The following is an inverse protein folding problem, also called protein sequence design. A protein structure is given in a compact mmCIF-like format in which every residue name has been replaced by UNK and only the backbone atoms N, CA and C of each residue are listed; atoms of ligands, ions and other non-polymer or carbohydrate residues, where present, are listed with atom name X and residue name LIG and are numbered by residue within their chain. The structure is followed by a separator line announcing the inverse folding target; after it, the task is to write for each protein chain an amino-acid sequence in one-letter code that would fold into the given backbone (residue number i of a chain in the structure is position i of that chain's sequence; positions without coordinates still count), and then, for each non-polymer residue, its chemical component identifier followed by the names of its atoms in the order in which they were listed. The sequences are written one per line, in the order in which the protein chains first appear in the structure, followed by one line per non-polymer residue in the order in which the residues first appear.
data_IF_902200171731
#
_entry.id   IF_902200171731
#
_cell.length_a   1.000
_cell.length_b   1.000
_cell.length_c   1.000
_cell.angle_alpha   90.00
_cell.angle_beta   90.00
_cell.angle_gamma   90.00
#
_symmetry.space_group_name_H-M   'P 1'
#
loop_
_entity.id
_entity.type
_entity.pdbx_description
1 polymer ?
#
# COMPACT_ATOMS: atom_id res chain seq x y z
N UNK A 1 11.66 9.94 -26.15
CA UNK A 1 13.02 10.52 -25.51
C UNK A 1 13.05 10.09 -24.47
N UNK A 2 13.77 9.25 -23.69
CA UNK A 2 14.47 9.01 -22.85
C UNK A 2 15.41 8.93 -22.67
N UNK A 3 16.38 10.55 -22.21
CA UNK A 3 17.83 10.83 -22.32
C UNK A 3 18.22 9.96 -20.83
N UNK A 4 19.13 9.24 -21.10
CA UNK A 4 20.09 8.55 -20.49
C UNK A 4 20.32 9.62 -18.99
N UNK A 5 20.00 9.53 -18.55
CA UNK A 5 20.17 9.95 -16.67
C UNK A 5 21.96 9.41 -16.61
N UNK A 6 23.15 10.41 -15.97
CA UNK A 6 24.45 10.43 -15.98
C UNK A 6 24.44 8.77 -14.51
N UNK A 7 25.04 7.81 -15.49
CA UNK A 7 25.47 6.57 -14.51
C UNK A 7 26.65 7.36 -13.56
N UNK A 8 26.22 7.32 -12.33
CA UNK A 8 27.02 7.49 -11.14
C UNK A 8 27.23 5.90 -10.76
N UNK A 9 28.39 5.80 -10.52
CA UNK A 9 29.11 4.77 -9.17
C UNK A 9 28.54 4.95 -7.98
N UNK A 10 28.30 3.95 -7.68
CA UNK A 10 27.71 4.28 -6.32
C UNK A 10 27.85 2.49 -5.14
N UNK A 11 28.31 2.48 -4.04
CA UNK A 11 28.45 0.90 -3.45
C UNK A 11 27.68 0.89 -2.07
N UNK A 12 27.18 0.32 -1.87
CA UNK A 12 26.62 -0.32 -0.35
C UNK A 12 25.11 0.04 -0.10
N UNK A 13 24.84 -0.31 0.53
CA UNK A 13 23.35 -0.35 1.26
C UNK A 13 22.22 1.03 1.07
N UNK A 14 23.30 1.94 0.84
CA UNK A 14 22.16 3.47 0.57
C UNK A 14 22.16 3.12 -1.25
N UNK A 15 23.17 2.90 -1.83
CA UNK A 15 23.12 2.99 -3.36
C UNK A 15 22.15 1.85 -3.50
N UNK A 16 22.33 0.65 -3.53
CA UNK A 16 20.85 -0.62 -3.10
C UNK A 16 19.65 0.09 -3.20
N UNK A 17 19.08 0.42 -1.61
CA UNK A 17 17.86 1.09 -1.40
C UNK A 17 17.51 2.65 -2.62
N UNK A 18 18.48 3.23 -2.50
CA UNK A 18 18.14 4.55 -4.19
C UNK A 18 17.68 4.00 -5.55
N UNK A 19 18.62 2.65 -5.92
CA UNK A 19 17.88 1.92 -6.89
C UNK A 19 16.36 1.39 -6.59
N UNK A 20 16.42 0.30 -5.64
CA UNK A 20 15.09 0.03 -5.46
C UNK A 20 13.86 0.71 -5.47
N UNK A 21 14.28 1.63 -4.64
CA UNK A 21 13.34 2.68 -4.36
C UNK A 21 12.89 3.24 -5.67
N UNK A 22 14.00 4.00 -6.44
CA UNK A 22 13.84 4.58 -7.75
C UNK A 22 13.01 3.91 -8.44
N UNK A 23 13.30 2.48 -8.45
CA UNK A 23 12.64 1.74 -9.64
C UNK A 23 11.07 1.68 -8.88
N UNK A 24 10.91 1.05 -8.11
CA UNK A 24 9.15 1.04 -7.22
C UNK A 24 9.01 2.75 -7.39
N UNK A 25 9.12 3.73 -7.57
CA UNK A 25 8.35 5.16 -7.79
C UNK A 25 8.38 4.97 -9.32
N UNK A 26 9.46 4.95 -10.49
CA UNK A 26 8.98 4.77 -11.65
C UNK A 26 7.80 3.73 -12.15
N UNK A 27 8.42 2.38 -11.58
CA UNK A 27 6.70 1.67 -11.60
C UNK A 27 5.74 1.82 -11.59
N UNK A 28 5.38 2.56 -10.41
CA UNK A 28 4.00 3.06 -9.44
C UNK A 28 3.41 4.39 -9.75
N UNK A 29 4.40 5.00 -10.51
CA UNK A 29 4.22 6.39 -11.82
C UNK A 29 3.46 6.12 -12.96
N UNK A 30 3.50 4.51 -13.39
CA UNK A 30 2.73 4.68 -14.70
C UNK A 30 1.17 4.24 -14.92
N UNK A 31 0.81 5.12 -14.87
CA UNK A 31 -0.85 5.14 -14.66
C UNK A 31 -1.73 4.38 -15.49
N UNK A 32 -0.61 3.69 -17.10
CA UNK A 32 -1.43 2.70 -17.88
C UNK A 32 -1.31 1.42 -16.96
N UNK A 33 -0.66 0.93 -16.20
CA UNK A 33 -0.03 -0.14 -14.83
C UNK A 33 -1.19 0.24 -13.63
N UNK A 34 -1.43 1.19 -13.26
CA UNK A 34 -1.56 2.14 -11.81
C UNK A 34 -2.69 2.58 -11.63
N UNK A 35 -3.57 2.45 -10.80
CA UNK A 35 -4.88 3.57 -10.40
C UNK A 35 -4.71 3.91 -8.76
N UNK A 36 -5.10 5.04 -8.59
CA UNK A 36 -5.29 5.63 -7.38
C UNK A 36 -6.61 5.04 -7.03
N UNK A 37 -6.98 4.46 -5.27
CA UNK A 37 -7.88 3.50 -4.66
C UNK A 37 -8.38 4.10 -3.89
N UNK A 38 -7.74 5.01 -3.13
CA UNK A 38 -8.58 6.03 -2.23
C UNK A 38 -8.01 7.34 -2.05
N UNK A 39 -8.22 7.93 -0.91
CA UNK A 39 -7.79 9.24 -0.55
C UNK A 39 -6.53 9.25 0.08
N UNK A 40 -5.88 8.65 0.65
CA UNK A 40 -4.44 8.20 0.94
C UNK A 40 -3.63 8.21 0.04
N UNK A 41 -4.01 8.16 -1.55
CA UNK A 41 -3.14 7.74 -2.49
C UNK A 41 -2.65 6.41 -3.07
N UNK A 42 -3.25 5.30 -2.28
CA UNK A 42 -2.40 4.36 -2.43
C UNK A 42 -2.94 3.84 -3.42
N UNK A 43 -1.85 2.78 -4.56
CA UNK A 43 -1.93 2.83 -6.21
C UNK A 43 -1.94 1.11 -5.69
N UNK A 44 -2.94 0.31 -6.54
CA UNK A 44 -3.19 -0.57 -6.88
C UNK A 44 -3.39 -1.00 -8.82
N UNK A 45 -3.18 -2.18 -9.18
CA UNK A 45 -3.60 -2.77 -10.30
C UNK A 45 -4.40 -2.08 -11.35
N UNK A 46 -4.00 -1.32 -12.34
CA UNK A 46 -4.63 -0.73 -12.87
C UNK A 46 -5.71 -2.33 -13.91
N UNK A 47 -6.90 -2.92 -13.50
CA UNK A 47 -7.66 -4.23 -14.10
C UNK A 47 -8.36 -3.43 -15.46
N UNK A 48 -7.70 -4.10 -16.37
CA UNK A 48 -8.77 -4.07 -18.03
C UNK A 48 -9.12 -4.92 -18.22
N UNK A 49 -10.24 -4.62 -18.71
CA UNK A 49 -11.17 -6.06 -19.11
C UNK A 49 -10.74 -6.42 -20.55
N UNK A 50 -10.45 -7.71 -20.18
CA UNK A 50 -10.11 -8.66 -21.94
C UNK A 50 -8.71 -8.05 -22.30
N UNK A 51 -8.02 -7.53 -21.85
CA UNK A 51 -6.62 -6.90 -23.00
C UNK A 51 -5.76 -7.20 -21.99
N UNK A 52 -5.48 -8.20 -20.99
CA UNK A 52 -4.08 -8.04 -20.60
C UNK A 52 -2.89 -9.27 -21.51
N UNK A 53 -2.02 -8.70 -21.93
CA UNK A 53 -1.31 -9.49 -23.11
C UNK A 53 0.04 -9.67 -21.34
N UNK A 54 0.73 -10.97 -22.04
CA UNK A 54 1.60 -11.47 -21.18
C UNK A 54 2.91 -11.06 -21.03
N UNK A 55 3.42 -9.17 -21.47
CA UNK A 55 4.14 -8.45 -21.46
C UNK A 55 3.57 -7.84 -20.15
N UNK A 56 2.40 -7.00 -20.07
CA UNK A 56 1.93 -6.54 -19.25
C UNK A 56 1.74 -7.60 -17.83
N UNK A 57 1.47 -9.06 -17.86
CA UNK A 57 1.23 -9.51 -16.36
C UNK A 57 2.89 -10.04 -16.54
N UNK A 58 3.31 -10.03 -16.94
CA UNK A 58 5.08 -10.29 -16.61
C UNK A 58 5.42 -8.79 -16.07
N UNK A 59 5.15 -7.86 -16.43
CA UNK A 59 5.62 -6.62 -15.71
C UNK A 59 4.82 -6.71 -13.98
N UNK A 60 3.44 -6.90 -14.30
CA UNK A 60 3.08 -6.92 -12.39
C UNK A 60 4.07 -8.12 -11.85
N UNK A 61 4.44 -9.33 -12.42
CA UNK A 61 4.72 -10.39 -11.65
C UNK A 61 6.05 -9.79 -11.26
N UNK A 62 7.35 -9.03 -12.19
CA UNK A 62 7.98 -8.03 -11.67
C UNK A 62 7.72 -7.30 -10.91
N UNK A 63 7.09 -6.49 -10.85
CA UNK A 63 6.54 -5.50 -9.64
C UNK A 63 6.01 -6.06 -8.42
N UNK A 64 5.63 -7.28 -8.48
CA UNK A 64 5.61 -8.02 -7.09
C UNK A 64 6.94 -8.59 -6.19
N UNK A 65 7.86 -9.26 -6.92
CA UNK A 65 9.12 -9.34 -6.78
C UNK A 65 9.84 -7.67 -6.24
N UNK A 66 9.66 -6.93 -6.89
CA UNK A 66 10.36 -5.28 -6.56
C UNK A 66 9.62 -5.26 -5.24
N UNK A 67 8.32 -5.47 -5.09
CA UNK A 67 7.88 -4.80 -4.53
C UNK A 67 8.09 -5.84 -2.84
N UNK A 68 8.08 -7.13 -2.83
CA UNK A 68 8.67 -7.84 -1.79
C UNK A 68 10.26 -7.39 -1.59
N UNK A 69 11.36 -7.10 -2.72
CA UNK A 69 12.57 -6.55 -2.59
C UNK A 69 12.61 -5.20 -1.74
N UNK A 70 11.57 -4.62 -1.82
CA UNK A 70 11.81 -3.68 -0.64
C UNK A 70 11.16 -3.83 0.78
N UNK A 71 10.15 -4.37 0.90
CA UNK A 71 9.92 -5.20 1.76
C UNK A 71 11.02 -5.47 2.95
N UNK A 72 11.58 -6.77 2.16
CA UNK A 72 12.00 -7.35 3.27
C UNK A 72 13.54 -7.31 2.87
N UNK A 73 14.17 -6.93 1.71
CA UNK A 73 15.70 -6.64 1.45
C UNK A 73 16.12 -5.36 2.14
N UNK A 74 15.40 -3.73 1.60
CA UNK A 74 14.89 -3.01 2.30
C UNK A 74 14.38 -2.35 3.52
N UNK A 75 13.96 -3.47 4.23
CA UNK A 75 13.08 -2.76 5.42
C UNK A 75 11.88 -1.47 5.09
N UNK A 76 11.75 -1.71 3.85
CA UNK A 76 10.92 0.06 3.61
C UNK A 76 9.34 -0.50 2.81
N UNK A 77 8.52 0.18 3.05
CA UNK A 77 6.97 0.28 2.47
C UNK A 77 7.55 0.68 0.85
N UNK A 78 7.07 -0.05 -0.19
CA UNK A 78 7.30 0.18 -1.53
C UNK A 78 6.25 1.16 -1.66
N UNK A 79 5.94 2.45 -1.08
CA UNK A 79 5.54 3.72 -1.67
C UNK A 79 5.63 4.20 -3.33
N UNK A 80 4.56 4.22 -3.20
CA UNK A 80 2.71 4.40 -2.98
C UNK A 80 1.83 3.45 -3.16
N UNK A 81 2.50 1.89 -3.29
CA UNK A 81 1.83 0.85 -3.56
C UNK A 81 0.99 0.57 -1.88
N UNK A 82 -0.62 -0.20 -2.48
CA UNK A 82 -1.43 -0.22 -1.23
C UNK A 82 -0.70 -0.98 -0.30
N UNK A 83 -0.80 -0.99 0.67
CA UNK A 83 -0.69 -1.86 1.99
C UNK A 83 -1.35 -3.17 1.87
N UNK A 84 -2.87 -2.78 1.48
CA UNK A 84 -4.05 -3.62 1.02
C UNK A 84 -3.88 -4.29 0.23
N UNK A 85 -3.32 -4.56 -0.82
CA UNK A 85 -2.36 -5.25 -1.93
C UNK A 85 -1.48 -6.08 -1.45
N UNK A 86 -0.63 -5.87 -0.47
CA UNK A 86 0.58 -6.40 0.13
C UNK A 86 -0.39 -7.63 1.32
N UNK A 87 -1.11 -7.13 1.90
CA UNK A 87 -2.12 -8.12 2.86
C UNK A 87 -2.89 -8.85 2.25
N UNK A 88 -3.66 -8.45 0.87
CA UNK A 88 -4.20 -9.53 0.02
C UNK A 88 -2.61 -10.83 -0.84
N UNK A 89 -1.79 -10.05 -1.26
CA UNK A 89 -0.52 -11.47 -1.57
C UNK A 89 -0.44 -12.51 -0.46
N UNK A 90 -1.10 -11.85 0.55
CA UNK A 90 0.09 -12.97 1.63
C UNK A 90 -1.16 -13.62 2.11
N UNK A 91 -2.60 -12.83 2.36
CA UNK A 91 -3.35 -13.76 2.93
C UNK A 91 -4.54 -13.98 2.29
N UNK A 92 -4.93 -13.06 1.12
CA UNK A 92 -6.05 -13.29 0.32
C UNK A 92 -6.90 -12.04 0.53
N UNK A 93 -8.38 -12.39 0.23
CA UNK A 93 -9.46 -11.50 0.33
C UNK A 93 -9.70 -11.17 1.93
N UNK A 94 -9.67 -12.13 2.71
CA UNK A 94 -10.61 -12.51 4.36
C UNK A 94 -9.62 -11.35 5.13
N UNK A 95 -8.68 -11.07 4.76
CA UNK A 95 -7.56 -10.61 5.57
C UNK A 95 -7.35 -9.20 5.62
N UNK A 96 -8.60 -8.65 4.11
CA UNK A 96 -8.88 -6.97 3.76
C UNK A 96 -10.12 -6.37 4.60
N UNK A 97 -11.15 -7.30 5.03
CA UNK A 97 -12.33 -7.41 5.81
C UNK A 97 -11.44 -6.82 7.32
N UNK A 98 -10.66 -5.86 7.83
CA UNK A 98 -10.95 -5.75 9.10
C UNK A 98 -10.65 -4.21 9.38
N UNK A 99 -11.66 -3.55 10.17
CA UNK A 99 -11.58 -2.50 10.27
C UNK A 99 -10.44 -1.65 11.09
N UNK A 100 -9.71 -2.35 11.95
CA UNK A 100 -8.60 -1.97 12.79
C UNK A 100 -7.29 -2.17 11.62
N UNK A 101 -7.19 -2.51 10.81
CA UNK A 101 -6.53 -2.37 9.64
C UNK A 101 -6.42 -1.37 9.05
N UNK A 102 -8.11 -1.26 8.27
CA UNK A 102 -8.06 -0.66 7.43
C UNK A 102 -7.85 0.90 8.09
N UNK A 103 -8.66 1.25 9.41
CA UNK A 103 -8.23 2.30 9.76
C UNK A 103 -6.80 2.69 10.73
N UNK A 104 -5.74 2.16 10.70
CA UNK A 104 -4.95 2.53 10.61
C UNK A 104 -3.73 3.23 9.68
N UNK A 105 -4.00 2.52 8.50
CA UNK A 105 -3.58 2.87 7.49
C UNK A 105 -4.29 3.13 6.52
N UNK A 106 -5.23 3.70 6.44
CA UNK A 106 -6.53 5.00 5.74
C UNK A 106 -7.34 5.20 6.11
N UNK A 107 -6.85 5.94 7.43
CA UNK A 107 -8.47 6.43 8.05
C UNK A 107 -9.55 6.96 7.63
N UNK A 108 -8.94 7.78 6.52
CA UNK A 108 -10.53 8.29 5.86
C UNK A 108 -11.14 6.99 5.03
N UNK A 109 -10.35 6.34 4.20
CA UNK A 109 -11.26 4.82 3.99
C UNK A 109 -12.05 4.44 4.82
N UNK A 110 -11.91 3.95 5.95
CA UNK A 110 -12.11 3.56 7.15
C UNK A 110 -13.65 4.60 7.69
N UNK A 111 -13.16 5.52 7.74
CA UNK A 111 -14.37 6.67 7.99
C UNK A 111 -15.13 6.11 7.04
N UNK A 112 -15.31 6.25 6.07
CA UNK A 112 -16.14 6.09 4.82
C UNK A 112 -16.75 4.50 4.84
N UNK A 113 -16.47 3.83 5.06
CA UNK A 113 -16.78 2.07 4.95
C UNK A 113 -17.12 2.19 6.53
N UNK A 114 -16.94 2.71 7.86
CA UNK A 114 -17.83 2.58 8.86
C UNK A 114 -19.77 2.44 8.50
N UNK A 115 -19.89 2.74 7.77
CA UNK A 115 -21.41 2.47 7.72
C UNK A 115 -21.79 1.54 7.34
N UNK A 116 -20.82 0.60 6.66
CA UNK A 116 -21.13 -0.86 6.66
C UNK A 116 -21.05 -1.87 7.62
N UNK A 117 -22.12 -2.59 8.14
CA UNK A 117 -22.46 -3.32 9.61
C UNK A 117 -21.63 -4.29 9.28
N UNK A 118 -20.71 -4.67 9.70
CA UNK A 118 -19.89 -5.95 9.41
C UNK A 118 -20.59 -7.30 10.34
N UNK A 119 -21.45 -6.93 11.18
CA UNK A 119 -22.57 -8.27 11.73
C UNK A 119 -23.67 -8.19 10.94
N UNK A 120 -23.60 -9.40 10.33
CA UNK A 120 -24.26 -9.54 9.48
C UNK A 120 -25.93 -10.10 10.25
N UNK A 121 -25.99 -10.02 11.60
CA UNK A 121 -27.36 -10.08 12.13
C UNK A 121 -28.04 -8.33 12.27
N UNK A 122 -27.14 -7.19 12.00
CA UNK A 122 -27.78 -6.12 12.06
C UNK A 122 -27.75 -5.92 10.43
N UNK A 123 -29.21 -4.65 10.85
CA UNK A 123 -30.35 -4.74 9.18
C UNK A 123 -29.67 -3.51 8.45
N UNK A 124 -29.58 -3.55 7.03
CA UNK A 124 -28.85 -2.86 6.31
C UNK A 124 -29.90 -2.17 6.04
N UNK A 125 -29.93 -0.82 6.22
CA UNK A 125 -30.19 0.22 6.25
C UNK A 125 -30.52 1.01 4.53
N UNK A 126 -31.59 0.14 3.95
CA UNK A 126 -31.97 0.37 2.53
C UNK A 126 -32.29 1.87 2.47
N UNK A 127 -32.41 2.84 3.16
CA UNK A 127 -32.95 3.58 2.48
C UNK A 127 -31.62 4.69 1.42
N UNK A 128 -32.26 5.02 0.67
CA UNK A 128 -31.40 5.84 -0.66
C UNK A 128 -30.50 7.54 -0.19
N UNK A 129 -30.95 7.64 0.82
CA UNK A 129 -30.43 8.96 1.80
C UNK A 129 -29.61 8.41 3.07
N UNK A 130 -29.80 6.89 3.03
CA UNK A 130 -28.58 6.08 4.27
C UNK A 130 -27.03 6.25 3.94
N UNK A 131 -26.50 6.56 4.97
CA UNK A 131 -24.84 6.41 5.24
C UNK A 131 -24.52 5.01 3.95
N UNK A 132 -25.17 4.08 3.58
CA UNK A 132 -24.85 2.96 2.76
C UNK A 132 -24.81 3.60 1.19
N UNK A 133 -25.86 3.84 1.15
CA UNK A 133 -26.26 4.50 -0.36
C UNK A 133 -24.86 4.92 -0.88
N UNK A 134 -24.10 5.92 -0.16
CA UNK A 134 -23.04 6.40 -1.30
C UNK A 134 -21.74 5.47 -1.38
N UNK A 135 -21.84 4.72 -0.27
CA UNK A 135 -20.61 3.47 -0.31
C UNK A 135 -21.61 2.45 -1.60
N UNK A 136 -22.24 2.19 -1.79
CA UNK A 136 -22.65 0.95 -2.76
C UNK A 136 -22.33 1.50 -4.36
N UNK A 137 -23.01 2.95 -4.11
CA UNK A 137 -23.13 3.36 -5.48
C UNK A 137 -21.48 3.60 -5.90
N UNK A 138 -20.60 3.92 -5.03
CA UNK A 138 -19.57 4.57 -5.07
C UNK A 138 -18.39 2.85 -5.04
N UNK A 139 -18.47 2.03 -4.65
CA UNK A 139 -17.59 0.60 -5.01
C UNK A 139 -18.51 -0.58 -5.27
N UNK A 140 -19.30 -0.43 -5.49
CA UNK A 140 -20.24 -1.66 -6.17
C UNK A 140 -21.23 -0.96 -7.32
N UNK A 141 -21.29 0.29 -7.62
CA UNK A 141 -22.24 0.49 -8.54
C UNK A 141 -23.93 0.00 -8.79
N UNK A 142 -24.01 0.03 -7.31
CA UNK A 142 -25.45 -0.72 -7.14
C UNK A 142 -26.34 0.42 -6.16
N UNK A 143 -27.39 0.42 -6.34
CA UNK A 143 -28.50 0.82 -5.25
C UNK A 143 -28.72 0.49 -4.20
N UNK A 144 -29.01 1.25 -3.20
CA UNK A 144 -29.71 -0.25 -2.35
C UNK A 144 -31.44 -0.73 -2.41
N UNK A 145 -32.02 0.13 -3.39
CA UNK A 145 -33.03 -0.55 -3.88
C UNK A 145 -33.07 -1.90 -4.90
N UNK A 146 -31.64 -2.09 -5.66
CA UNK A 146 -31.73 -3.38 -6.02
C UNK A 146 -31.20 -4.62 -5.28
N UNK A 147 -30.92 -4.43 -3.80
CA UNK A 147 -30.58 -5.38 -2.90
C UNK A 147 -31.80 -6.42 -2.31
N UNK A 148 -31.18 -7.44 -2.47
CA UNK A 148 -32.92 -8.16 -1.76
C UNK A 148 -33.00 -7.52 -0.30
N UNK A 149 -34.62 -7.54 -0.03
CA UNK A 149 -35.02 -7.52 1.66
C UNK A 149 -34.58 -8.31 2.13
N UNK A 150 -34.60 -9.64 2.04
CA UNK A 150 -34.13 -10.82 3.00
C UNK A 150 -32.69 -11.31 2.55
N UNK A 151 -31.76 -10.31 2.39
CA UNK A 151 -30.15 -11.00 2.30
C UNK A 151 -30.30 -12.35 3.00
N UNK A 152 -29.36 -13.11 2.56
CA UNK A 152 -28.94 -14.13 3.46
C UNK A 152 -28.08 -13.92 4.19
N UNK A 153 -27.01 -14.45 5.16
CA UNK A 153 -25.91 -13.93 6.11
C UNK A 153 -24.80 -14.15 4.77
N UNK A 154 -24.55 -14.89 4.46
CA UNK A 154 -23.72 -15.44 2.91
C UNK A 154 -23.76 -14.41 1.66
N UNK A 155 -25.18 -13.78 1.64
CA UNK A 155 -24.91 -12.48 0.63
C UNK A 155 -24.64 -10.88 1.29
N UNK A 156 -24.84 -11.25 2.29
CA UNK A 156 -24.62 -10.37 3.39
C UNK A 156 -22.59 -9.70 3.23
N UNK A 157 -22.46 -10.98 3.61
CA UNK A 157 -20.63 -10.94 3.59
C UNK A 157 -20.42 -11.21 2.19
N UNK A 158 -20.64 -11.86 1.48
CA UNK A 158 -20.32 -11.41 -0.10
C UNK A 158 -20.27 -9.92 -0.34
N UNK A 159 -21.34 -9.17 -0.35
CA UNK A 159 -21.96 -7.33 -0.37
C UNK A 159 -20.33 -7.00 0.60
N UNK A 160 -20.27 -7.28 1.79
CA UNK A 160 -19.11 -6.49 2.45
C UNK A 160 -17.70 -6.73 2.14
N UNK A 161 -17.59 -7.82 1.96
CA UNK A 161 -16.23 -7.96 0.67
C UNK A 161 -16.36 -7.20 -0.19
N UNK A 162 -17.25 -7.63 -0.99
CA UNK A 162 -17.63 -6.54 -2.21
C UNK A 162 -17.06 -5.55 -2.23
N UNK A 163 -17.45 -4.62 -1.01
CA UNK A 163 -17.37 -3.57 -0.97
C UNK A 163 -15.85 -3.10 -0.43
N UNK A 164 -15.38 -3.91 0.49
CA UNK A 164 -14.26 -4.11 1.29
C UNK A 164 -13.05 -4.19 -0.15
N UNK A 165 -13.24 -4.68 -0.73
CA UNK A 165 -12.01 -4.98 -1.84
C UNK A 165 -12.29 -3.77 -3.05
N UNK A 166 -13.43 -3.35 -3.47
CA UNK A 166 -13.47 -2.08 -4.38
C UNK A 166 -13.03 -1.23 -4.17
N UNK A 167 -13.24 -0.52 -2.36
CA UNK A 167 -12.02 0.57 -1.54
C UNK A 167 -10.99 0.22 -1.45
N UNK A 168 -10.26 -0.96 -1.32
CA UNK A 168 -8.96 -1.18 -0.80
C UNK A 168 -8.27 -1.51 -1.95
N UNK A 169 -8.61 -1.72 -3.12
CA UNK A 169 -7.80 -2.87 -4.45
C UNK A 169 -8.57 -1.90 -5.63
N UNK A 170 -9.89 -1.65 -5.93
CA UNK A 170 -9.94 -1.10 -6.87
C UNK A 170 -10.42 -1.88 -7.86
N UNK A 171 -10.73 -2.53 -7.01
CA UNK A 171 -11.62 -3.97 -8.05
C UNK A 171 -12.46 -5.06 -7.05
N UNK A 172 -13.80 -5.67 -7.47
CA UNK A 172 -14.38 -6.75 -7.00
C UNK A 172 -14.42 -8.25 -6.83
N UNK A 173 -13.78 -8.60 -6.02
CA UNK A 173 -14.15 -10.06 -6.14
C UNK A 173 -14.59 -10.99 -6.67
N UNK A 174 -15.82 -10.65 -7.02
CA UNK A 174 -16.66 -11.10 -7.91
C UNK A 174 -16.64 -11.06 -9.63
N UNK A 175 -15.30 -10.04 -9.50
CA UNK A 175 -14.45 -10.17 -11.16
C UNK A 175 -14.72 -11.27 -11.53
N UNK A 176 -14.71 -12.07 -12.60
CA UNK A 176 -14.46 -13.43 -13.39
C UNK A 176 -12.73 -13.66 -12.77
N UNK A 177 -12.67 -14.78 -12.08
CA UNK A 177 -10.91 -15.08 -12.58
C UNK A 177 -9.88 -14.28 -13.13
N UNK A 178 -10.75 -14.83 -14.78
CA UNK A 178 -9.53 -14.00 -15.84
C UNK A 178 -9.77 -12.33 -15.52
N UNK A 179 -10.08 -11.55 -14.73
CA UNK A 179 -10.21 -9.89 -15.12
C UNK A 179 -9.20 -9.91 -14.15
N UNK A 180 -8.92 -10.47 -13.14
CA UNK A 180 -7.96 -10.33 -11.62
C UNK A 180 -6.37 -10.83 -11.80
N UNK A 181 -5.97 -11.23 -13.47
CA UNK A 181 -4.38 -11.71 -13.67
C UNK A 181 -3.95 -10.74 -13.38
N UNK A 182 -4.01 -9.80 -12.88
CA UNK A 182 -2.84 -8.19 -12.68
C UNK A 182 -2.63 -8.64 -11.52
N UNK A 183 -3.70 -8.63 -11.09
CA UNK A 183 -3.62 -8.89 -9.39
C UNK A 183 -2.68 -9.88 -8.92
N UNK A 184 -3.07 -11.08 -9.74
CA UNK A 184 -2.77 -12.59 -9.57
C UNK A 184 -1.09 -12.84 -9.56
N UNK A 185 -0.71 -11.97 -10.65
CA UNK A 185 0.83 -12.26 -11.31
C UNK A 185 1.11 -11.31 -10.28
N UNK A 186 0.98 -10.16 -9.75
CA UNK A 186 1.43 -9.56 -8.77
C UNK A 186 1.51 -10.65 -7.46
N UNK A 187 0.65 -10.96 -7.19
CA UNK A 187 0.95 -11.69 -6.05
C UNK A 187 1.75 -13.17 -6.38
N UNK A 188 1.99 -13.75 -7.48
CA UNK A 188 3.00 -14.41 -7.18
C UNK A 188 4.41 -13.72 -7.61
N UNK A 189 4.76 -12.83 -8.06
CA UNK A 189 5.77 -12.22 -7.93
C UNK A 189 6.29 -11.49 -6.78
N UNK A 190 5.26 -10.91 -5.74
CA UNK A 190 5.70 -11.23 -4.59
C UNK A 190 5.57 -12.22 -3.84
N UNK A 191 5.05 -13.32 -3.79
CA UNK A 191 5.46 -14.77 -3.06
C UNK A 191 6.51 -15.28 -3.42
N UNK A 192 7.57 -14.45 -4.22
CA UNK A 192 8.77 -15.25 -4.81
C UNK A 192 9.00 -16.36 -4.12
N UNK A 193 9.10 -17.73 -4.13
CA UNK A 193 9.90 -19.32 -3.90
C UNK A 193 11.06 -18.97 -3.23
N UNK A 194 12.09 -18.89 -2.81
CA UNK A 194 13.41 -18.81 -2.06
C UNK A 194 13.47 -20.67 -2.53
N UNK A 195 14.66 -21.23 -2.47
CA UNK A 195 14.55 -22.99 -2.53
C UNK A 195 13.92 -23.44 -1.36
N UNK A 196 13.60 -24.66 -1.32
CA UNK A 196 12.98 -25.49 -0.30
C UNK A 196 11.62 -25.43 0.02
N UNK A 197 10.64 -25.26 -0.85
CA UNK A 197 9.31 -24.90 -0.95
C UNK A 197 8.86 -23.63 0.48
N UNK A 198 9.86 -22.41 0.77
CA UNK A 198 9.46 -21.36 1.70
C UNK A 198 9.03 -20.75 0.57
N UNK A 199 8.09 -20.29 0.83
CA UNK A 199 7.30 -18.65 0.64
C UNK A 199 7.59 -17.60 1.12
N UNK A 200 7.77 -16.38 0.37
CA UNK A 200 7.79 -14.98 1.55
C UNK A 200 6.32 -14.98 2.28
N UNK A 201 5.80 -15.31 1.56
CA UNK A 201 4.09 -15.12 2.12
C UNK A 201 3.87 -16.06 3.58
N UNK A 202 4.29 -17.34 3.53
CA UNK A 202 4.68 -17.80 4.44
C UNK A 202 5.32 -17.53 5.88
N UNK A 203 6.47 -17.24 5.34
CA UNK A 203 6.75 -16.44 6.48
C UNK A 203 6.60 -15.31 7.19
N UNK A 204 5.37 -14.19 6.51
CA UNK A 204 4.82 -12.96 6.92
C UNK A 204 3.67 -13.29 7.72
N UNK A 205 2.80 -14.78 7.22
CA UNK A 205 1.35 -14.92 7.86
C UNK A 205 1.38 -14.59 9.05
N UNK A 206 2.11 -14.86 10.36
CA UNK A 206 1.69 -14.60 11.72
C UNK A 206 1.52 -13.16 11.98
N UNK A 207 2.39 -12.55 11.12
CA UNK A 207 2.35 -10.78 11.63
C UNK A 207 2.41 -9.96 10.79
N UNK A 208 1.85 -9.94 9.60
CA UNK A 208 2.13 -9.22 7.98
C UNK A 208 0.95 -7.95 8.89
N UNK A 209 0.19 -8.02 9.10
CA UNK A 209 -0.55 -6.92 9.54
C UNK A 209 0.04 -5.57 9.83
N UNK A 210 0.78 -5.96 11.62
CA UNK A 210 1.96 -5.64 12.63
C UNK A 210 2.76 -5.20 12.17
N UNK A 211 3.82 -5.93 11.25
CA UNK A 211 4.69 -5.35 10.11
C UNK A 211 4.40 -4.38 9.27
N UNK A 212 3.22 -4.49 8.24
CA UNK A 212 3.13 -3.14 7.26
C UNK A 212 2.42 -2.25 8.03
N UNK A 213 1.81 -2.14 9.28
CA UNK A 213 1.18 -0.87 9.89
C UNK A 213 3.02 -0.26 10.44
N UNK A 214 3.97 -1.29 10.72
CA UNK A 214 5.03 -0.19 11.75
C UNK A 214 5.57 0.05 10.40
N UNK A 215 5.80 -0.61 8.74
CA UNK A 215 6.34 0.15 7.69
C UNK A 215 5.72 1.09 7.21
N UNK A 216 4.49 1.16 7.02
CA UNK A 216 3.64 2.35 6.45
C UNK A 216 3.77 3.34 8.02
N UNK A 217 3.14 3.34 9.05
CA UNK A 217 3.38 4.24 9.83
C UNK A 217 4.65 5.25 10.11
N UNK A 218 6.00 4.36 9.20
CA UNK A 218 7.33 5.30 8.83
C UNK A 218 6.82 6.47 7.80
N UNK A 219 5.89 6.48 7.27
CA UNK A 219 5.68 7.72 6.26
C UNK A 219 5.46 9.26 7.16
N UNK A 220 6.52 10.04 6.28
CA UNK A 220 6.38 11.46 6.33
C UNK A 220 5.51 11.95 6.13
N UNK A 221 4.25 12.17 6.25
CA UNK A 221 2.78 12.91 5.78
C UNK A 221 3.16 14.43 6.19
N UNK A 222 3.53 15.09 6.68
CA UNK A 222 3.81 16.62 6.93
C UNK A 222 5.72 16.89 7.57
N UNK A 223 5.67 18.15 7.16
CA UNK A 223 7.63 18.85 7.55
C UNK A 223 7.51 18.86 8.83
N UNK A 224 6.50 18.91 9.60
CA UNK A 224 6.41 19.31 10.88
C UNK A 224 6.86 17.63 11.82
N UNK A 225 6.37 16.71 11.57
CA UNK A 225 7.19 15.86 11.99
C UNK A 225 8.60 15.37 11.78
N UNK A 226 8.94 15.82 10.77
CA UNK A 226 10.76 15.84 10.57
C UNK A 226 11.11 16.88 11.36
N UNK A 227 10.76 18.57 11.62
CA UNK A 227 11.45 19.89 12.14
C UNK A 227 10.98 19.20 13.51
N UNK A 228 10.00 18.98 14.14
CA UNK A 228 9.87 18.50 15.80
C UNK A 228 10.76 17.40 16.18
N UNK A 229 11.79 16.55 15.42
CA UNK A 229 12.70 15.51 15.51
C UNK A 229 13.91 16.29 15.28
N UNK A 230 14.06 17.36 14.85
CA UNK A 230 15.17 17.74 14.60
C UNK A 230 16.10 18.45 16.01
N UNK A 231 17.17 17.81 16.34
CA UNK A 231 17.74 18.12 17.65
C UNK A 231 19.36 19.57 16.83
N UNK A 232 19.22 20.60 17.50
CA UNK A 232 20.41 21.64 17.07
C UNK A 232 21.22 21.49 17.98
N UNK A 233 22.64 20.94 18.09
CA UNK A 233 23.50 20.83 19.08
C UNK A 233 24.10 22.07 18.81
N UNK A 234 23.83 23.42 19.59
CA UNK A 234 24.21 24.82 20.02
C UNK A 234 25.77 24.43 20.11
N UNK A 235 26.77 24.40 19.37
CA UNK A 235 27.82 24.50 20.01
C UNK A 235 28.26 25.80 20.53
N UNK A 236 28.36 26.02 21.73
CA UNK A 236 28.62 26.89 22.25
C UNK A 236 30.53 27.27 22.12
N UNK A 237 30.37 28.32 21.29
CA UNK A 237 31.91 29.04 20.54
C UNK A 237 32.40 29.47 21.81
N UNK A 238 33.08 28.84 22.77
CA UNK A 238 34.02 29.33 23.86
C UNK A 238 35.19 30.14 22.78
N UNK A 239 34.92 31.55 22.83
CA UNK A 239 35.67 32.39 22.41
C UNK A 239 36.94 32.53 23.20
N UNK A 240 37.93 31.11 22.10
CA UNK A 240 39.24 31.46 22.21
C UNK A 240 40.12 32.33 21.93
N UNK A 241 41.10 33.22 22.59
CA UNK A 241 41.82 34.23 21.79
C UNK A 241 42.65 33.29 21.10
N UNK A 242 42.54 34.11 19.38
CA UNK A 242 42.88 34.65 18.59
C UNK A 242 43.29 33.06 18.06
N UNK A 243 43.67 32.10 17.26
CA UNK A 243 44.18 31.37 15.92
C UNK A 243 43.86 29.86 16.50
N UNK A 244 42.34 29.43 16.42
CA UNK A 244 41.66 28.14 15.94
C UNK A 244 40.62 28.07 15.80
N UNK A 245 40.52 28.12 13.88
CA UNK A 245 39.31 27.64 13.34
C UNK A 245 38.91 26.36 13.64
N UNK A 246 37.42 26.59 14.50
CA UNK A 246 36.63 24.75 14.85
C UNK A 246 35.68 24.95 13.55
N UNK A 247 35.86 23.55 12.83
CA UNK A 247 34.97 23.15 12.02
C UNK A 247 33.71 22.22 12.64
N UNK A 248 32.56 23.17 12.27
CA UNK A 248 31.32 22.56 12.68
C UNK A 248 30.95 21.42 12.06
N UNK A 249 31.02 20.42 12.14
CA UNK A 249 30.19 18.90 12.04
C UNK A 249 29.07 18.77 11.75
N UNK A 250 28.37 18.57 11.22
CA UNK A 250 26.38 18.21 11.41
C UNK A 250 26.64 16.61 11.84
N UNK A 251 26.53 15.38 12.72
CA UNK A 251 26.31 14.64 12.76
C UNK A 251 24.77 14.38 12.87
N UNK A 252 24.09 14.43 11.72
CA UNK A 252 22.79 13.81 11.72
C UNK A 252 23.01 12.60 12.75
N UNK A 253 22.55 11.88 14.03
CA UNK A 253 21.92 10.77 14.56
C UNK A 253 20.44 10.44 14.52
N UNK A 254 21.07 9.36 13.74
CA UNK A 254 19.26 8.42 13.34
C UNK A 254 18.23 9.33 13.06
N UNK A 255 17.81 10.33 11.66
CA UNK A 255 16.82 11.04 11.75
C UNK A 255 17.16 10.41 9.76
N UNK A 256 16.08 9.42 9.65
CA UNK A 256 15.99 8.57 8.46
C UNK A 256 15.28 9.44 7.74
N UNK A 257 15.64 10.20 6.89
CA UNK A 257 14.84 11.34 6.07
C UNK A 257 14.45 10.74 4.62
N UNK A 258 13.20 9.98 4.55
CA UNK A 258 12.82 9.35 3.38
C UNK A 258 12.34 10.70 2.19
N UNK A 259 12.81 10.28 1.40
CA UNK A 259 12.92 11.61 0.11
C UNK A 259 12.29 10.96 -1.29
#
# INVERSE_FOLDING_TARGET
MLTSAPSGEGIGVGAERAVISRAIKIVLDDHYMWQVTNNEGFRCPLIIPFASDSGRLNRFKTHGTLCALHVFRIHLPPMPCSPFLLCYAIWGFDALVDPAFVQKLAPDTAASLAALPLDPAQPLDYSLTGPLSPLLATYSNIQPTQLPANMSVEQCMELVGQVYANALLGCPPSAALDMLKEVFYFCQGFDASFGDNASFCDTLKPSAKDLLCLLYDQRITSPSQVIERLEFEVALTLRMPSSCVLLVTCEARDILIIL
#
